data_IF_578823905907
#
_entry.id   IF_578823905907
#
_cell.length_a   1.000
_cell.length_b   1.000
_cell.length_c   1.000
_cell.angle_alpha   90.00
_cell.angle_beta   90.00
_cell.angle_gamma   90.00
#
_symmetry.space_group_name_H-M   'P 1'
#
loop_
_entity.id
_entity.type
_entity.pdbx_description
1 polymer ?
#
# COMPACT_ATOMS: atom_id res chain seq x y z
N UNK A 1 3.54 17.46 -6.83
CA UNK A 1 3.11 16.17 -6.85
C UNK A 1 2.09 16.00 -5.33
N UNK A 2 0.95 15.48 -5.31
CA UNK A 2 0.16 15.29 -4.44
C UNK A 2 0.39 13.70 -3.51
N UNK A 3 0.14 13.82 -1.88
CA UNK A 3 -0.10 12.13 -1.20
C UNK A 3 -1.10 11.86 -1.24
N UNK A 4 -0.55 10.38 -0.88
CA UNK A 4 -2.19 9.90 -0.86
C UNK A 4 -1.84 8.74 0.32
N UNK A 5 -3.02 8.88 0.98
CA UNK A 5 -3.20 7.72 1.60
C UNK A 5 -3.91 6.46 1.27
N UNK A 6 -3.35 5.39 0.96
CA UNK A 6 -3.66 3.93 0.90
C UNK A 6 -4.41 3.11 1.60
N UNK A 7 -5.44 2.32 1.74
CA UNK A 7 -5.91 1.52 2.90
C UNK A 7 -6.08 0.53 1.96
N UNK A 8 -5.53 -1.05 2.61
CA UNK A 8 -5.18 -2.56 2.15
C UNK A 8 -6.54 -2.76 3.21
N UNK A 9 -7.28 -4.04 2.68
CA UNK A 9 -8.01 -4.63 2.95
C UNK A 9 -7.51 -6.26 3.12
N UNK A 10 -7.10 -7.08 3.58
CA UNK A 10 -6.96 -8.22 3.53
C UNK A 10 -7.76 -9.25 3.32
N UNK A 11 -8.09 -10.45 1.89
CA UNK A 11 -8.49 -11.11 2.10
C UNK A 11 -8.07 -12.68 3.17
N UNK A 12 -9.19 -13.84 3.56
CA UNK A 12 -9.27 -14.33 4.10
C UNK A 12 -7.55 -15.53 3.99
N UNK A 13 -7.39 -15.48 2.42
CA UNK A 13 -6.25 -16.55 2.09
C UNK A 13 -4.93 -16.06 3.04
N UNK A 14 -4.81 -16.16 4.39
CA UNK A 14 -3.35 -15.34 4.65
C UNK A 14 -2.58 -16.32 4.45
N UNK A 15 -2.14 -17.77 4.35
CA UNK A 15 -1.41 -18.48 4.21
C UNK A 15 -0.78 -17.86 2.33
N UNK A 16 -1.21 -17.74 1.62
CA UNK A 16 -1.11 -17.08 0.28
C UNK A 16 -0.69 -16.00 0.64
N UNK A 17 -1.38 -14.51 1.26
CA UNK A 17 -0.63 -13.26 1.87
C UNK A 17 1.04 -13.74 2.69
N UNK A 18 0.83 -14.67 2.91
CA UNK A 18 2.20 -14.68 3.87
C UNK A 18 3.15 -15.36 3.03
N UNK A 19 3.24 -16.30 1.54
CA UNK A 19 3.91 -16.57 1.01
C UNK A 19 4.25 -15.78 0.23
N UNK A 20 3.60 -14.49 -0.23
CA UNK A 20 4.17 -13.63 -1.11
C UNK A 20 4.29 -12.52 -0.42
N UNK A 21 4.65 -12.15 0.64
CA UNK A 21 4.81 -11.08 1.72
C UNK A 21 6.24 -10.49 0.97
N UNK A 22 7.29 -11.55 1.26
CA UNK A 22 8.63 -10.85 1.11
C UNK A 22 8.89 -10.24 -0.48
N UNK A 23 8.20 -10.92 -1.30
CA UNK A 23 8.31 -9.87 -2.64
C UNK A 23 7.77 -8.31 -3.11
N UNK A 24 6.14 -8.54 -2.00
CA UNK A 24 5.54 -7.62 -1.51
C UNK A 24 6.47 -6.37 -0.75
N UNK A 25 7.38 -6.43 -0.09
CA UNK A 25 8.11 -5.61 0.29
C UNK A 25 9.19 -5.62 0.20
N UNK A 26 9.23 -6.35 -0.71
CA UNK A 26 10.90 -5.63 -1.53
C UNK A 26 9.94 -5.00 -2.84
N UNK A 27 8.97 -5.30 -2.85
CA UNK A 27 8.42 -3.87 -4.16
C UNK A 27 7.90 -2.94 -3.72
N UNK A 28 8.27 -3.15 -1.88
CA UNK A 28 7.43 -1.88 -1.31
C UNK A 28 9.25 -1.38 -1.06
N UNK A 29 10.05 -1.65 -1.24
CA UNK A 29 11.54 -0.83 -0.88
C UNK A 29 12.32 -0.20 -2.26
N UNK A 30 11.27 -1.12 -3.26
CA UNK A 30 12.37 -0.23 -4.68
C UNK A 30 11.06 1.21 -4.80
N UNK A 31 10.31 0.55 -4.17
CA UNK A 31 9.12 2.55 -4.05
C UNK A 31 9.58 3.38 -3.10
N UNK A 32 9.90 2.70 -2.15
CA UNK A 32 10.61 3.96 -1.02
C UNK A 32 12.10 4.50 -1.37
N UNK A 33 12.64 3.85 -1.97
CA UNK A 33 14.63 4.23 -2.43
C UNK A 33 13.74 5.27 -3.95
N UNK A 34 12.74 5.02 -4.91
CA UNK A 34 12.46 6.00 -5.85
C UNK A 34 11.49 6.93 -5.31
N UNK A 35 11.41 7.04 -4.00
CA UNK A 35 10.46 8.17 -3.63
C UNK A 35 9.20 8.58 -3.84
N UNK A 36 8.62 7.23 -4.20
CA UNK A 36 7.21 7.11 -4.70
C UNK A 36 6.85 6.86 -3.03
N UNK A 37 6.59 5.88 -2.59
CA UNK A 37 6.33 5.38 -0.82
C UNK A 37 6.90 5.91 -0.15
N UNK A 38 6.29 6.84 0.90
CA UNK A 38 7.03 7.59 2.14
C UNK A 38 7.01 6.71 3.43
N UNK A 39 5.97 6.27 3.76
CA UNK A 39 5.78 5.08 4.95
C UNK A 39 4.99 4.32 4.39
N UNK A 40 4.79 3.31 5.12
CA UNK A 40 3.89 1.83 4.73
C UNK A 40 4.05 1.09 6.15
N UNK A 41 3.31 0.30 6.34
CA UNK A 41 2.81 -0.83 7.91
C UNK A 41 1.92 -1.43 7.83
N UNK A 42 1.71 -2.50 8.55
CA UNK A 42 0.46 -3.63 9.03
C UNK A 42 -0.69 -2.33 9.91
N UNK A 43 -1.54 -2.91 9.68
CA UNK A 43 -3.03 -2.14 10.56
C UNK A 43 -2.87 -3.28 11.53
N UNK A 44 -2.70 -2.71 13.21
CA UNK A 44 -2.38 -4.28 13.94
C UNK A 44 -3.44 -3.63 14.87
N UNK A 45 -4.83 -3.72 14.64
CA UNK A 45 -5.96 -3.53 15.40
C UNK A 45 -6.56 -5.16 15.55
N UNK A 46 -7.88 -5.14 15.82
CA UNK A 46 -8.61 -6.73 16.03
C UNK A 46 -9.88 -6.41 14.99
N UNK A 47 -9.60 -5.79 13.81
CA UNK A 47 -10.44 -5.71 12.70
C UNK A 47 -9.60 -6.60 12.00
N UNK A 48 -10.47 -7.04 10.56
CA UNK A 48 -9.75 -7.48 9.31
C UNK A 48 -8.57 -6.89 9.10
N UNK A 49 -7.86 -8.06 8.59
CA UNK A 49 -6.35 -7.59 8.62
C UNK A 49 -6.04 -6.34 7.28
N UNK A 50 -5.32 -5.86 7.18
CA UNK A 50 -4.95 -4.39 6.71
C UNK A 50 -3.51 -3.80 6.40
N UNK A 51 -3.46 -3.43 5.75
CA UNK A 51 -2.17 -2.24 5.59
C UNK A 51 -2.15 -0.30 5.28
N UNK A 52 -1.08 0.33 5.51
CA UNK A 52 -1.16 1.40 5.46
C UNK A 52 -0.42 1.91 4.41
N UNK A 53 -0.62 2.32 3.15
CA UNK A 53 0.73 3.05 2.86
C UNK A 53 0.38 4.71 1.91
N UNK A 54 1.63 5.05 2.52
CA UNK A 54 1.48 6.46 1.94
C UNK A 54 2.15 6.96 1.25
N UNK A 55 2.00 7.34 -0.66
CA UNK A 55 2.46 7.65 -1.39
C UNK A 55 2.22 8.31 -2.04
N UNK A 56 2.98 8.96 -3.30
CA UNK A 56 3.19 10.33 -3.75
C UNK A 56 3.08 10.40 -5.18
N UNK A 57 2.14 11.32 -5.81
CA UNK A 57 2.08 10.69 -7.36
C UNK A 57 1.08 11.86 -7.82
N UNK A 58 0.82 12.23 -9.25
CA UNK A 58 0.44 13.00 -9.56
C UNK A 58 -1.24 13.54 -9.67
N UNK A 59 -2.05 12.18 -9.74
CA UNK A 59 -3.18 11.63 -9.43
C UNK A 59 -3.53 10.15 -8.81
N UNK A 60 -4.86 10.12 -8.31
CA UNK A 60 -5.24 8.98 -8.02
C UNK A 60 -4.85 7.87 -8.95
N UNK A 61 -5.14 7.87 -10.63
CA UNK A 61 -4.93 6.91 -11.20
C UNK A 61 -3.13 6.49 -11.63
N UNK A 62 -2.61 7.13 -11.49
CA UNK A 62 -1.19 6.85 -11.33
C UNK A 62 -0.71 5.88 -9.93
N UNK A 63 -1.66 6.40 -8.56
CA UNK A 63 -1.39 5.66 -7.43
C UNK A 63 -2.07 4.03 -8.19
N UNK A 64 -2.81 4.53 -8.62
CA UNK A 64 -3.51 2.93 -9.30
C UNK A 64 -2.71 2.11 -10.13
N UNK A 65 -2.09 2.63 -11.11
CA UNK A 65 -1.30 2.02 -11.69
C UNK A 65 -0.29 1.41 -10.68
N UNK A 66 0.16 2.07 -9.75
CA UNK A 66 1.56 1.96 -9.22
C UNK A 66 1.09 0.42 -8.10
N UNK A 67 0.03 0.64 -7.88
CA UNK A 67 -0.40 -0.35 -6.88
C UNK A 67 -0.60 -1.96 -7.59
N UNK A 68 -1.07 -1.61 -8.88
CA UNK A 68 -1.25 -2.63 -9.53
C UNK A 68 0.17 -3.47 -9.65
N UNK A 69 0.83 -3.09 -9.24
CA UNK A 69 2.06 -4.04 -9.79
C UNK A 69 2.54 -4.43 -8.58
N UNK A 70 2.19 -4.12 -6.83
CA UNK A 70 2.24 -4.74 -5.57
C UNK A 70 2.38 -6.50 -6.12
N UNK A 71 2.90 -7.32 -5.34
CA UNK A 71 2.83 -8.33 -5.89
C UNK A 71 1.58 -9.10 -5.05
N UNK A 72 1.14 -8.54 -3.70
CA UNK A 72 -0.18 -8.65 -3.45
C UNK A 72 -1.41 -8.40 -4.26
N UNK A 73 -1.03 -7.55 -5.32
CA UNK A 73 -2.30 -7.30 -6.19
C UNK A 73 -2.86 -8.43 -7.15
N UNK A 74 -1.57 -9.06 -7.53
CA UNK A 74 -0.94 -10.33 -8.55
C UNK A 74 -1.76 -11.42 -7.89
N UNK A 75 -1.11 -11.65 -6.78
CA UNK A 75 -1.47 -12.88 -5.89
C UNK A 75 -3.46 -13.10 -5.42
N UNK A 76 -3.93 -11.73 -5.66
CA UNK A 76 -5.19 -11.98 -4.90
C UNK A 76 -5.87 -12.06 -3.78
N UNK A 77 -4.61 -11.46 -2.75
CA UNK A 77 -4.95 -11.58 -1.09
C UNK A 77 -5.36 -10.11 -0.84
N UNK A 78 -5.87 -8.81 -1.84
CA UNK A 78 -6.10 -7.96 -1.25
C UNK A 78 -7.67 -7.48 -1.85
N UNK A 79 -8.64 -7.54 -0.59
CA UNK A 79 -10.25 -7.59 -0.55
C UNK A 79 -10.28 -6.57 -1.02
N UNK A 80 -9.90 -5.57 -0.54
CA UNK A 80 -10.75 -3.92 -1.01
C UNK A 80 -8.83 -3.22 -0.86
N UNK A 81 -9.56 -1.86 -1.71
CA UNK A 81 -8.29 -1.27 -1.52
C UNK A 81 -9.09 0.52 -1.90
N UNK A 82 -8.64 1.56 -0.65
CA UNK A 82 -8.53 2.68 -0.92
C UNK A 82 -7.63 3.58 -1.18
N UNK A 83 -7.96 4.90 -1.77
CA UNK A 83 -7.59 5.66 -2.45
C UNK A 83 -7.71 7.31 -1.91
N UNK A 84 -7.35 7.42 -0.84
CA UNK A 84 -7.64 9.09 -0.68
C UNK A 84 -6.69 10.36 -0.62
N UNK A 85 -6.64 11.20 -0.75
CA UNK A 85 -5.87 11.91 -1.28
C UNK A 85 -6.08 12.93 0.33
N UNK A 86 -5.01 13.19 0.54
CA UNK A 86 -4.07 13.37 2.06
C UNK A 86 -3.17 14.69 1.71
N UNK A 87 -3.74 15.80 2.55
CA UNK A 87 -2.53 16.69 2.88
C UNK A 87 -2.12 16.34 4.05
N UNK A 88 -0.87 15.96 4.31
CA UNK A 88 0.27 16.44 5.90
C UNK A 88 0.27 17.29 5.97
N UNK A 89 -0.08 18.05 7.06
CA UNK A 89 -0.36 19.45 7.96
C UNK A 89 0.92 19.30 8.69
N UNK A 90 1.23 18.55 9.43
CA UNK A 90 2.38 18.02 10.47
C UNK A 90 3.23 16.51 9.87
N UNK A 91 4.09 16.54 10.09
CA UNK A 91 4.94 15.36 9.94
C UNK A 91 6.36 15.27 9.22
N UNK A 92 6.81 14.18 8.80
CA UNK A 92 8.45 14.36 8.14
C UNK A 92 8.20 14.41 6.29
N UNK A 93 6.90 14.50 6.44
CA UNK A 93 6.46 14.31 4.35
C UNK A 93 5.26 15.33 4.37
#
# INVERSE_FOLDING_TARGET
MAVFAVTYTYGPDTDTRMSVRPAHREWQAAQLEAGRLLASGPLEDELTPGGLLILRGADKDEIATLLAQDPYADAGVIADTTIRAWNPVFGPF
#
